data_IF_848874815589
#
_entry.id   IF_848874815589
#
_cell.length_a   1.000
_cell.length_b   1.000
_cell.length_c   1.000
_cell.angle_alpha   90.00
_cell.angle_beta   90.00
_cell.angle_gamma   90.00
#
_symmetry.space_group_name_H-M   'P 1'
#
loop_
_entity.id
_entity.type
_entity.pdbx_description
1 polymer ?
#
# COMPACT_ATOMS: atom_id res chain seq x y z
N UNK A 1 6.41 -18.32 1.77
CA UNK A 1 5.01 -17.44 1.96
C UNK A 1 4.08 -17.77 2.33
N UNK A 2 4.00 -16.72 3.10
CA UNK A 2 2.75 -17.29 4.23
C UNK A 2 1.56 -16.41 3.98
N UNK A 3 0.30 -17.24 3.96
CA UNK A 3 -0.35 -16.59 3.41
C UNK A 3 -2.09 -17.65 4.49
N UNK A 4 -2.18 -16.14 4.99
CA UNK A 4 -3.69 -16.74 6.36
C UNK A 4 -4.62 -17.48 5.86
N UNK A 5 -5.51 -17.74 6.72
CA UNK A 5 -6.46 -18.45 6.44
C UNK A 5 -7.60 -17.79 5.37
N UNK A 6 -8.27 -18.15 4.46
CA UNK A 6 -9.65 -17.35 4.11
C UNK A 6 -9.22 -16.27 2.97
N UNK A 7 -8.02 -16.02 2.71
CA UNK A 7 -7.29 -15.21 1.72
C UNK A 7 -7.49 -15.77 0.71
N UNK A 8 -7.66 -14.50 -0.63
CA UNK A 8 -7.93 -15.15 -1.77
C UNK A 8 -7.24 -14.28 -2.90
N UNK A 9 -6.53 -15.21 -3.52
CA UNK A 9 -5.96 -14.16 -4.41
C UNK A 9 -6.12 -14.80 -5.81
N UNK A 10 -6.77 -13.61 -6.95
CA UNK A 10 -7.43 -14.08 -7.77
C UNK A 10 -6.16 -14.21 -9.13
N UNK A 11 -6.42 -15.14 -9.67
CA UNK A 11 -5.18 -15.70 -11.11
C UNK A 11 -3.96 -15.27 -10.41
N UNK A 12 -3.79 -16.20 -9.51
CA UNK A 12 -2.27 -16.32 -8.82
C UNK A 12 -0.88 -16.07 -10.17
N UNK A 13 -1.35 -16.80 -11.17
CA UNK A 13 -0.58 -16.97 -12.36
C UNK A 13 -0.46 -15.63 -13.23
N UNK A 14 -1.00 -14.29 -12.91
CA UNK A 14 -0.97 -13.77 -13.36
C UNK A 14 0.01 -12.37 -12.22
N UNK A 15 0.12 -12.98 -11.28
CA UNK A 15 0.70 -11.42 -10.01
C UNK A 15 2.08 -12.59 -10.08
N UNK A 16 2.78 -11.11 -9.55
CA UNK A 16 4.21 -11.90 -8.95
C UNK A 16 4.25 -11.26 -7.25
N UNK A 17 4.58 -12.64 -6.51
CA UNK A 17 4.09 -12.38 -5.56
C UNK A 17 5.43 -13.36 -4.77
N UNK A 18 6.54 -12.54 -3.88
CA UNK A 18 7.47 -13.07 -3.87
C UNK A 18 7.22 -14.29 -2.65
N UNK A 19 8.07 -14.93 -2.38
CA UNK A 19 7.79 -16.36 -1.49
C UNK A 19 8.14 -15.76 0.02
N UNK A 20 8.91 -14.69 -0.12
CA UNK A 20 9.08 -14.01 1.45
C UNK A 20 7.93 -13.10 2.31
N UNK A 21 7.31 -13.10 1.09
CA UNK A 21 5.60 -12.55 1.33
C UNK A 21 5.09 -12.76 2.66
N UNK A 22 4.66 -11.86 3.67
CA UNK A 22 3.60 -12.61 4.72
C UNK A 22 2.58 -12.29 4.72
N UNK A 23 1.38 -12.93 4.04
CA UNK A 23 0.14 -12.20 4.06
C UNK A 23 -0.65 -12.95 4.99
N UNK A 24 -1.74 -12.01 5.52
CA UNK A 24 -2.29 -11.99 6.86
C UNK A 24 -4.04 -13.11 6.56
N UNK A 25 -5.07 -13.44 7.25
CA UNK A 25 -5.91 -13.92 6.85
C UNK A 25 -7.05 -13.30 6.38
N UNK A 26 -8.47 -13.23 5.47
CA UNK A 26 -9.43 -12.95 5.06
C UNK A 26 -9.16 -11.97 4.28
N UNK A 27 -7.61 -11.62 3.45
CA UNK A 27 -7.93 -10.78 2.59
C UNK A 27 -8.01 -11.27 1.07
N UNK A 28 -8.27 -10.08 0.08
CA UNK A 28 -8.69 -10.20 -1.31
C UNK A 28 -7.88 -9.78 -1.88
N UNK A 29 -6.82 -10.48 -3.00
CA UNK A 29 -5.62 -9.74 -3.64
C UNK A 29 -6.22 -10.28 -5.40
N UNK A 30 -6.69 -8.66 -6.06
CA UNK A 30 -6.73 -9.51 -7.31
C UNK A 30 -5.53 -9.77 -8.30
N UNK A 31 -5.71 -10.21 -9.48
CA UNK A 31 -4.51 -10.05 -10.40
C UNK A 31 -3.40 -8.77 -10.91
N UNK A 32 -2.62 -9.00 -11.46
CA UNK A 32 -1.33 -8.21 -12.10
C UNK A 32 -1.20 -7.61 -11.20
N UNK A 33 -0.48 -7.71 -9.97
CA UNK A 33 0.09 -7.27 -8.00
C UNK A 33 1.35 -7.65 -8.69
N UNK A 34 1.90 -6.53 -8.10
CA UNK A 34 3.99 -7.02 -8.18
C UNK A 34 4.15 -6.50 -6.61
N UNK A 35 4.14 -7.96 -5.88
CA UNK A 35 4.47 -8.24 -4.12
C UNK A 35 5.72 -8.66 -4.01
N UNK A 36 6.37 -7.55 -3.24
CA UNK A 36 7.73 -7.99 -2.48
C UNK A 36 7.85 -8.67 -1.07
N UNK A 37 8.34 -8.56 -0.78
CA UNK A 37 9.15 -8.89 0.61
C UNK A 37 8.77 -7.98 1.47
N UNK A 38 7.09 -8.05 2.40
CA UNK A 38 6.36 -7.05 2.76
C UNK A 38 5.60 -7.78 3.47
N UNK A 39 4.55 -6.98 4.88
CA UNK A 39 4.04 -7.96 5.61
C UNK A 39 2.56 -7.38 5.54
N UNK A 40 1.87 -8.21 5.18
CA UNK A 40 0.55 -7.72 5.33
C UNK A 40 -0.43 -8.45 6.25
N UNK A 41 -1.31 -7.49 7.00
CA UNK A 41 -2.29 -7.93 8.34
C UNK A 41 -3.11 -8.59 7.31
N UNK A 42 -4.30 -8.72 8.07
CA UNK A 42 -5.57 -9.70 7.84
C UNK A 42 -6.75 -8.65 7.06
N UNK A 43 -7.54 -9.46 6.21
CA UNK A 43 -8.85 -8.44 5.92
C UNK A 43 -8.13 -7.04 5.03
N UNK A 44 -6.75 -7.01 4.23
CA UNK A 44 -6.85 -5.90 3.59
C UNK A 44 -7.18 -6.59 1.95
N UNK A 45 -7.37 -5.63 1.54
CA UNK A 45 -7.61 -5.57 -0.06
C UNK A 45 -7.19 -5.00 -0.83
N UNK A 46 -6.44 -5.50 -1.51
CA UNK A 46 -5.20 -4.94 -2.70
C UNK A 46 -5.82 -5.53 -3.99
N UNK A 47 -6.31 -3.98 -4.56
CA UNK A 47 -6.87 -4.05 -6.07
C UNK A 47 -5.74 -4.44 -7.25
N UNK A 48 -6.08 -4.96 -8.45
CA UNK A 48 -5.12 -5.25 -9.61
C UNK A 48 -4.30 -4.20 -10.16
N UNK A 49 -3.35 -4.54 -10.30
CA UNK A 49 -1.90 -3.61 -10.93
C UNK A 49 -1.12 -2.67 -9.76
N UNK A 50 -1.51 -3.09 -8.68
CA UNK A 50 -0.46 -2.53 -7.53
C UNK A 50 0.42 -2.85 -7.52
N UNK A 51 1.34 -1.98 -7.05
CA UNK A 51 3.22 -2.27 -6.94
C UNK A 51 3.39 -2.39 -5.30
N UNK A 52 3.33 -2.90 -4.88
CA UNK A 52 4.30 -3.02 -3.62
C UNK A 52 5.61 -3.89 -2.99
N UNK A 53 6.27 -3.03 -3.22
CA UNK A 53 7.45 -3.57 -3.10
C UNK A 53 8.28 -4.02 -1.67
N UNK A 54 9.01 -4.52 -1.64
CA UNK A 54 9.95 -5.15 -0.46
C UNK A 54 10.00 -3.66 0.44
N UNK A 55 9.76 -3.98 1.86
CA UNK A 55 9.82 -3.23 3.08
C UNK A 55 8.52 -2.21 3.21
N UNK A 56 7.35 -2.65 2.84
CA UNK A 56 6.07 -2.12 2.69
C UNK A 56 5.06 -3.06 4.21
N UNK A 57 5.10 -2.75 4.67
CA UNK A 57 4.23 -2.95 6.09
C UNK A 57 2.77 -2.27 5.65
N UNK A 58 1.78 -3.14 5.72
CA UNK A 58 0.16 -2.60 5.78
C UNK A 58 -0.16 -3.46 6.76
N UNK A 59 -1.00 -3.25 7.75
CA UNK A 59 -1.95 -3.77 8.80
C UNK A 59 -2.94 -3.46 8.57
N UNK A 60 -4.19 -3.86 9.16
CA UNK A 60 -5.25 -5.11 8.92
C UNK A 60 -6.12 -3.63 8.83
N UNK A 61 -7.24 -4.43 7.69
CA UNK A 61 -8.27 -3.96 7.09
C UNK A 61 -7.88 -2.47 5.93
N UNK A 62 -6.82 -2.71 5.82
CA UNK A 62 -6.49 -1.27 4.85
C UNK A 62 -6.89 -1.68 3.43
N UNK A 63 -7.21 -0.60 2.85
CA UNK A 63 -7.48 -1.01 1.36
C UNK A 63 -6.49 0.08 0.48
N UNK A 64 -6.00 -1.04 -0.17
CA UNK A 64 -5.59 -0.40 -1.34
C UNK A 64 -5.90 -0.09 -3.15
N UNK A 65 -5.95 0.42 -3.53
CA UNK A 65 -6.98 0.64 -4.90
C UNK A 65 -5.83 0.21 -6.10
N UNK A 66 -6.45 0.19 -7.10
CA UNK A 66 -5.91 -0.28 -8.28
C UNK A 66 -4.89 0.68 -8.75
N UNK A 67 -3.40 0.17 -9.59
CA UNK A 67 -2.88 0.89 -10.14
C UNK A 67 -2.19 1.85 -8.38
N UNK A 68 -1.92 1.70 -7.39
CA UNK A 68 -1.21 2.38 -7.09
C UNK A 68 0.07 1.81 -6.45
N UNK A 69 1.29 2.76 -6.41
CA UNK A 69 2.31 2.35 -6.39
C UNK A 69 3.24 2.55 -5.32
N UNK A 70 3.45 2.10 -4.59
CA UNK A 70 4.22 2.29 -3.43
C UNK A 70 5.93 2.08 -3.88
N UNK A 71 6.50 2.96 -3.30
CA UNK A 71 8.07 2.90 -3.27
C UNK A 71 8.88 2.68 -2.61
N UNK A 72 10.44 2.84 -2.43
CA UNK A 72 11.13 2.46 -1.37
C UNK A 72 12.24 2.71 -1.72
N UNK A 73 12.46 3.50 -3.23
CA UNK A 73 13.85 4.33 -3.48
C UNK A 73 13.58 5.43 -3.43
N UNK A 74 13.73 6.60 -2.51
CA UNK A 74 13.60 7.96 -2.74
C UNK A 74 14.91 8.36 -4.16
N UNK A 75 15.70 8.03 -3.78
CA UNK A 75 16.84 8.55 -5.06
C UNK A 75 17.03 7.78 -5.68
N UNK A 76 16.50 7.07 -6.92
CA UNK A 76 16.80 5.76 -7.25
C UNK A 76 17.83 6.02 -8.43
N UNK A 77 18.78 4.86 -8.80
CA UNK A 77 18.98 4.29 -8.06
C UNK A 77 19.67 3.93 -6.92
N UNK A 78 19.42 3.45 -5.80
CA UNK A 78 21.12 3.64 -4.60
C UNK A 78 20.86 2.13 -4.43
N UNK A 79 20.30 0.81 -5.31
CA UNK A 79 20.83 -0.25 -5.06
C UNK A 79 20.25 -0.90 -3.94
N UNK A 80 19.58 -0.31 -3.45
CA UNK A 80 19.07 -1.17 -2.08
C UNK A 80 19.71 -0.45 -0.87
N UNK A 81 20.57 0.63 -0.99
CA UNK A 81 21.37 1.50 0.26
C UNK A 81 20.37 2.35 0.58
N UNK A 82 19.27 3.07 -0.05
CA UNK A 82 18.72 4.15 0.16
C UNK A 82 17.36 3.73 0.44
N UNK A 83 17.12 2.56 0.13
CA UNK A 83 15.41 1.75 0.86
C UNK A 83 14.88 2.43 1.75
N UNK A 84 14.13 3.05 1.76
CA UNK A 84 13.26 3.01 3.04
C UNK A 84 11.42 2.34 2.67
N UNK A 85 11.66 1.70 5.13
CA UNK A 85 10.93 1.06 4.94
C UNK A 85 9.06 2.16 4.72
N UNK A 86 8.18 1.64 4.13
CA UNK A 86 6.61 2.26 4.16
C UNK A 86 6.21 1.97 5.32
N UNK A 87 4.66 2.28 5.83
CA UNK A 87 3.96 1.91 6.76
C UNK A 87 2.72 2.34 6.71
N UNK A 88 1.64 1.62 6.12
CA UNK A 88 0.02 1.73 5.79
C UNK A 88 -0.61 1.08 7.49
N UNK A 89 -1.02 2.05 8.48
CA UNK A 89 -1.63 1.48 9.56
C UNK A 89 -3.44 1.36 9.38
N UNK A 90 -3.77 0.35 10.72
CA UNK A 90 -4.86 -0.08 10.05
C UNK A 90 -5.80 1.24 9.54
N UNK A 91 -6.90 0.40 9.11
CA UNK A 91 -7.96 0.99 8.28
C UNK A 91 -7.46 2.20 7.33
N UNK A 92 -6.14 1.98 7.02
CA UNK A 92 -5.85 3.32 5.97
C UNK A 92 -6.74 2.75 4.33
N UNK A 93 -6.85 3.78 3.70
CA UNK A 93 -7.84 3.81 2.55
C UNK A 93 -6.75 4.94 1.32
N UNK A 94 -6.08 3.90 0.23
CA UNK A 94 -5.36 4.41 -0.86
C UNK A 94 -6.43 4.24 -1.88
N UNK A 95 -6.45 5.66 -3.11
CA UNK A 95 -7.26 5.80 -3.97
C UNK A 95 -6.79 5.05 -4.97
N UNK A 96 -7.21 5.14 -6.13
CA UNK A 96 -6.40 4.56 -7.30
C UNK A 96 -5.49 5.26 -7.86
N UNK A 97 -4.66 4.68 -8.10
CA UNK A 97 -3.32 5.28 -9.27
C UNK A 97 -2.33 6.43 -7.94
N UNK A 98 -2.88 6.27 -6.41
CA UNK A 98 -1.72 7.18 -5.77
C UNK A 98 -0.58 6.29 -6.09
N UNK A 99 0.17 7.25 -5.87
CA UNK A 99 1.71 7.39 -5.31
C UNK A 99 2.42 7.92 -4.17
N UNK A 100 3.06 6.42 -3.42
CA UNK A 100 3.60 6.67 -2.38
C UNK A 100 4.94 6.61 -2.00
N UNK A 101 5.45 8.01 -1.65
CA UNK A 101 7.00 7.99 -1.64
C UNK A 101 7.59 7.25 -0.36
N UNK A 102 9.04 6.80 -0.34
CA UNK A 102 9.33 5.56 0.57
C UNK A 102 9.67 6.55 1.87
N UNK A 103 9.62 5.83 2.83
CA UNK A 103 9.49 6.10 4.12
C UNK A 103 8.52 6.80 5.11
N UNK A 104 7.29 6.68 4.33
CA UNK A 104 6.45 7.59 4.75
C UNK A 104 5.41 6.45 6.07
N UNK A 105 4.80 6.61 6.84
CA UNK A 105 3.92 6.46 7.18
C UNK A 105 2.27 6.97 7.42
N UNK A 106 1.75 6.39 6.71
CA UNK A 106 0.07 6.59 6.45
C UNK A 106 -0.60 5.87 7.74
N UNK A 107 -1.35 7.35 8.51
CA UNK A 107 -2.06 7.10 10.01
C UNK A 107 -3.12 6.48 9.91
N UNK A 108 -3.60 5.74 11.23
CA UNK A 108 -4.58 4.94 10.90
C UNK A 108 -6.06 5.28 10.81
N UNK A 109 -6.67 5.05 9.31
CA UNK A 109 -8.23 5.27 9.33
C UNK A 109 -7.63 6.51 8.54
N UNK A 110 -6.39 6.84 7.97
CA UNK A 110 -6.88 7.91 6.80
C UNK A 110 -7.05 7.86 5.71
N UNK A 111 -7.42 8.67 4.80
CA UNK A 111 -7.55 8.37 3.47
C UNK A 111 -6.93 8.92 2.56
N UNK A 112 -6.31 8.30 1.26
CA UNK A 112 -5.43 9.15 0.21
C UNK A 112 -5.98 9.56 -0.86
N UNK A 113 -6.45 10.39 -1.27
CA UNK A 113 -7.70 10.34 -2.46
C UNK A 113 -6.83 9.85 -3.88
N UNK A 114 -7.57 9.70 -4.62
CA UNK A 114 -7.04 9.00 -5.87
C UNK A 114 -5.86 10.13 -6.81
N UNK A 115 -4.97 9.11 -7.34
CA UNK A 115 -4.08 10.20 -8.13
C UNK A 115 -3.25 10.72 -7.26
N UNK A 116 -3.40 10.89 -6.41
CA UNK A 116 -2.26 11.76 -5.33
C UNK A 116 -1.19 11.01 -4.81
N UNK A 117 -0.07 11.98 -5.02
CA UNK A 117 1.47 11.77 -4.64
C UNK A 117 1.57 12.53 -3.00
N UNK A 118 1.78 11.15 -2.45
CA UNK A 118 2.17 11.31 -0.88
C UNK A 118 3.59 11.51 -0.81
N UNK A 119 4.23 12.42 -0.33
CA UNK A 119 5.18 13.01 -0.05
C UNK A 119 6.19 13.06 1.39
N UNK A 120 4.88 12.94 2.36
CA UNK A 120 4.94 13.16 3.82
C UNK A 120 4.29 12.21 4.66
N UNK A 121 4.08 11.90 5.93
CA UNK A 121 3.13 11.07 6.46
C UNK A 121 2.33 12.14 6.64
N UNK A 122 0.99 11.13 6.76
CA UNK A 122 -0.29 11.42 6.69
C UNK A 122 -1.03 10.91 8.48
N UNK A 123 -1.43 12.02 8.88
CA UNK A 123 -2.24 11.72 10.32
C UNK A 123 -2.81 10.78 10.42
N UNK A 124 -3.42 10.12 11.57
CA UNK A 124 -4.49 9.51 11.67
C UNK A 124 -5.52 9.96 10.86
N UNK A 125 -6.55 9.47 10.84
CA UNK A 125 -8.30 9.84 9.88
C UNK A 125 -7.81 11.27 9.15
N UNK A 126 -7.23 11.74 8.74
CA UNK A 126 -7.31 12.72 8.02
C UNK A 126 -7.64 12.06 6.33
N UNK A 127 -7.78 13.05 5.48
CA UNK A 127 -8.05 12.99 4.16
C UNK A 127 -7.00 13.91 3.56
N UNK A 128 -6.01 13.09 2.36
CA UNK A 128 -4.93 14.09 1.96
C UNK A 128 -5.16 13.49 0.49
N UNK A 129 -4.85 14.51 -0.47
CA UNK A 129 -5.44 14.61 -1.89
C UNK A 129 -4.31 15.70 -2.62
N UNK A 130 -4.21 15.54 -3.88
CA UNK A 130 -3.60 15.97 -5.01
C UNK A 130 -2.09 16.21 -5.43
N UNK A 131 -0.98 16.70 -5.82
CA UNK A 131 0.40 16.47 -6.08
C UNK A 131 0.84 17.90 -5.24
N UNK A 132 1.57 17.97 -4.66
CA UNK A 132 1.91 17.22 -4.01
C UNK A 132 0.91 16.80 -2.69
N UNK A 133 0.19 15.80 -2.10
CA UNK A 133 -0.92 15.79 -1.51
C UNK A 133 -1.18 16.18 0.11
N UNK A 134 -1.80 17.29 0.32
CA UNK A 134 -1.93 17.75 1.18
C UNK A 134 -3.50 17.85 2.11
N UNK A 135 -3.39 17.93 3.24
CA UNK A 135 -4.48 17.83 4.11
C UNK A 135 -5.47 18.09 3.67
N UNK A 136 -6.93 17.93 2.86
CA UNK A 136 -8.26 18.42 2.86
C UNK A 136 -8.96 18.36 4.29
N UNK A 137 -9.66 19.87 4.33
CA UNK A 137 -10.39 20.34 5.06
C UNK A 137 -11.89 19.62 5.34
N UNK A 138 -12.21 19.15 3.76
CA UNK A 138 -13.70 18.38 4.33
C UNK A 138 -13.47 17.42 4.41
N UNK A 139 -15.17 16.73 5.06
CA UNK A 139 -15.33 15.84 6.02
C UNK A 139 -15.10 14.18 4.79
N UNK A 140 -15.42 14.64 3.88
CA UNK A 140 -15.85 13.84 2.90
C UNK A 140 -15.33 14.04 1.39
N UNK A 141 -14.93 13.43 0.37
CA UNK A 141 -14.76 14.13 -0.87
C UNK A 141 -15.84 14.31 -1.53
#
# INVERSE_FOLDING_TARGET
MSIGKGTRIWNPELSNINPEAEIGEGCVIHSHVWIGKVSIGNHVKIQAFSFIPDGVTIEDECFIGPRVTFTNDKYPPSHGQGWSETFVRKGASIGAGAVILPGITLGEGCRVGAGSIVTKDVPPGVVVCGNPAQIHNKKKP
#
